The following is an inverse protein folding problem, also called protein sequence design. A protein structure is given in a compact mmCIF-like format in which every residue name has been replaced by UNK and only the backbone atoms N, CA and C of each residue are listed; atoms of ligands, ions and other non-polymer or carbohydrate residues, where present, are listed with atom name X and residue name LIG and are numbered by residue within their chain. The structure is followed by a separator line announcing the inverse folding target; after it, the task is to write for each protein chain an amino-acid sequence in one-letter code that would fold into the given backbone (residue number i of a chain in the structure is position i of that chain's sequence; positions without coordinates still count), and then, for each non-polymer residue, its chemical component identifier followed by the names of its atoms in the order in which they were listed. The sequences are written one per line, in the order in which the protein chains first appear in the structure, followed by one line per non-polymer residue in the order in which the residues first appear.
data_IF_042499406206
#
_entry.id   IF_042499406206
#
_cell.length_a   1.000
_cell.length_b   1.000
_cell.length_c   1.000
_cell.angle_alpha   90.00
_cell.angle_beta   90.00
_cell.angle_gamma   90.00
#
_symmetry.space_group_name_H-M   'P 1'
#
loop_
_entity.id
_entity.type
_entity.pdbx_description
1 polymer ?
#
# COMPACT_ATOMS: atom_id res chain seq x y z
N UNK A 1 15.74 3.36 -6.92
CA UNK A 1 15.56 4.84 -6.92
C UNK A 1 16.50 4.95 -6.73
N UNK A 2 17.14 6.04 -6.97
CA UNK A 2 18.07 7.14 -7.36
C UNK A 2 17.22 8.82 -7.29
N UNK A 3 17.91 9.41 -6.31
CA UNK A 3 18.30 10.92 -6.12
C UNK A 3 19.17 11.48 -6.33
N UNK A 4 19.24 12.41 -7.02
CA UNK A 4 20.33 13.13 -7.43
C UNK A 4 20.04 14.65 -6.74
N UNK A 5 21.15 15.52 -6.06
CA UNK A 5 20.82 16.68 -5.66
C UNK A 5 21.86 17.05 -5.95
N UNK A 6 21.66 18.75 -7.14
CA UNK A 6 22.93 19.30 -7.17
C UNK A 6 22.89 20.54 -6.55
N UNK A 7 23.89 20.93 -5.78
CA UNK A 7 24.30 22.35 -5.41
C UNK A 7 24.09 23.42 -6.23
N UNK A 8 23.11 24.63 -5.49
CA UNK A 8 22.86 25.42 -6.59
C UNK A 8 23.34 26.09 -6.70
N UNK A 9 24.75 26.79 -6.13
CA UNK A 9 25.72 27.41 -6.30
C UNK A 9 26.64 27.43 -6.88
N UNK A 10 27.16 25.69 -6.64
CA UNK A 10 28.30 25.44 -7.06
C UNK A 10 27.85 23.73 -7.42
N UNK A 11 27.67 23.53 -9.40
CA UNK A 11 27.47 22.72 -9.79
C UNK A 11 28.36 21.24 -9.84
N UNK A 12 29.05 21.43 -9.28
CA UNK A 12 30.75 20.59 -9.17
C UNK A 12 29.82 19.82 -7.96
N UNK A 13 29.05 19.92 -6.92
CA UNK A 13 28.52 19.61 -5.58
C UNK A 13 27.31 18.78 -5.91
N UNK A 14 27.54 17.29 -6.64
CA UNK A 14 26.13 16.39 -6.72
C UNK A 14 26.19 15.96 -5.30
N UNK A 15 24.88 15.22 -4.98
CA UNK A 15 24.55 14.57 -4.12
C UNK A 15 23.70 13.66 -4.73
N UNK A 16 24.03 11.74 -4.45
CA UNK A 16 22.84 11.19 -4.50
C UNK A 16 22.99 10.00 -3.95
N UNK A 17 21.46 9.89 -3.87
CA UNK A 17 21.17 8.81 -2.63
C UNK A 17 20.33 7.78 -3.64
N UNK A 18 21.10 6.45 -3.23
CA UNK A 18 20.66 5.22 -4.08
C UNK A 18 19.65 4.67 -2.75
N UNK A 19 18.38 4.21 -3.23
CA UNK A 19 17.25 2.97 -2.14
C UNK A 19 16.84 2.17 -2.82
N UNK A 20 16.49 0.60 -2.61
CA UNK A 20 15.72 0.02 -3.23
C UNK A 20 13.92 -0.03 -2.44
N UNK A 21 13.21 -0.08 -3.63
CA UNK A 21 11.79 -0.44 -3.02
C UNK A 21 12.05 -1.62 -2.95
N UNK A 22 11.15 -2.67 -1.91
CA UNK A 22 10.58 -3.88 -1.55
C UNK A 22 9.68 -3.89 -2.20
N UNK A 23 8.61 -3.02 -2.17
CA UNK A 23 6.79 -3.14 -2.92
C UNK A 23 6.44 -2.11 -3.63
N UNK A 24 5.52 -2.38 -4.62
CA UNK A 24 5.00 -1.01 -5.10
C UNK A 24 3.72 -1.00 -5.46
N UNK A 25 2.80 0.07 -5.08
CA UNK A 25 1.67 -0.26 -5.18
C UNK A 25 1.32 0.30 -6.68
N UNK A 26 1.02 -0.52 -7.67
CA UNK A 26 0.91 -0.14 -8.85
C UNK A 26 -0.84 -0.07 -9.37
N UNK A 27 -1.53 -0.64 -8.49
CA UNK A 27 -3.17 -0.52 -8.64
C UNK A 27 -3.77 -0.19 -7.47
N UNK A 28 -4.72 0.74 -7.25
CA UNK A 28 -5.46 1.04 -6.17
C UNK A 28 -7.17 1.62 -6.73
N UNK A 29 -7.83 0.65 -6.50
CA UNK A 29 -9.18 0.79 -6.90
C UNK A 29 -10.49 1.13 -5.79
N UNK A 30 -11.22 2.24 -5.65
CA UNK A 30 -12.54 2.14 -4.55
C UNK A 30 -13.15 1.60 -5.26
N UNK A 31 -13.66 0.79 -6.39
CA UNK A 31 -14.37 -0.06 -6.49
C UNK A 31 -14.82 -0.83 -5.49
N UNK A 32 -15.62 -1.67 -4.99
CA UNK A 32 -16.01 -2.55 -3.82
C UNK A 32 -16.13 -3.53 -5.03
N UNK A 33 -15.50 -4.62 -4.68
CA UNK A 33 -15.54 -5.90 -5.03
C UNK A 33 -15.83 -7.28 -3.74
N UNK A 34 -16.04 -8.44 -4.51
CA UNK A 34 -15.59 -9.61 -3.51
C UNK A 34 -14.22 -9.59 -3.63
N UNK A 35 -13.76 -10.51 -2.52
CA UNK A 35 -12.56 -10.97 -2.27
C UNK A 35 -12.12 -11.66 -3.51
N UNK A 36 -12.61 -12.56 -4.60
CA UNK A 36 -12.09 -13.45 -5.40
C UNK A 36 -12.23 -12.62 -6.71
N UNK A 37 -12.87 -11.65 -6.59
CA UNK A 37 -13.24 -10.72 -8.20
C UNK A 37 -11.62 -9.46 -7.65
N UNK A 38 -11.37 -9.65 -6.50
CA UNK A 38 -10.20 -8.01 -6.42
C UNK A 38 -9.15 -8.65 -6.71
N UNK A 39 -9.01 -10.34 -6.22
CA UNK A 39 -8.07 -11.30 -6.45
C UNK A 39 -7.44 -11.33 -8.01
N UNK A 40 -8.49 -11.49 -8.76
CA UNK A 40 -8.23 -11.68 -10.07
C UNK A 40 -8.17 -10.19 -10.98
N UNK A 41 -8.24 -9.47 -9.89
CA UNK A 41 -8.31 -8.32 -10.85
C UNK A 41 -6.68 -8.04 -10.72
N UNK A 42 -5.88 -7.75 -9.63
CA UNK A 42 -5.11 -8.15 -9.40
C UNK A 42 -4.05 -9.20 -10.56
N UNK A 43 -4.00 -10.10 -10.16
CA UNK A 43 -3.64 -10.76 -10.72
C UNK A 43 -3.54 -10.80 -12.52
N UNK A 44 -5.22 -10.72 -13.02
CA UNK A 44 -5.00 -10.30 -14.60
C UNK A 44 -4.02 -8.98 -14.76
N UNK A 45 -4.02 -7.90 -13.50
CA UNK A 45 -2.59 -6.98 -14.06
C UNK A 45 -1.44 -7.52 -13.59
N UNK A 46 -1.19 -8.77 -13.64
CA UNK A 46 -0.02 -9.24 -13.15
C UNK A 46 0.74 -8.85 -11.69
N UNK A 47 -0.27 -8.48 -10.78
CA UNK A 47 0.37 -7.93 -9.52
C UNK A 47 -0.33 -8.93 -8.80
N UNK A 48 -0.22 -8.56 -7.27
CA UNK A 48 -1.21 -9.75 -6.45
C UNK A 48 -1.94 -8.42 -5.28
N UNK A 49 -2.60 -9.10 -4.56
CA UNK A 49 -2.94 -8.42 -3.26
C UNK A 49 -2.16 -8.36 -2.19
N UNK A 50 -2.32 -7.34 -1.37
CA UNK A 50 -0.79 -7.23 -0.09
C UNK A 50 -1.12 -8.39 1.26
N UNK A 51 0.01 -8.85 1.42
CA UNK A 51 -0.09 -9.53 2.81
C UNK A 51 -0.61 -8.96 3.85
N UNK A 52 -1.16 -9.12 4.77
CA UNK A 52 -1.48 -8.44 5.79
C UNK A 52 0.01 -8.18 6.29
N UNK A 53 0.92 -8.40 6.62
CA UNK A 53 2.11 -7.63 7.25
C UNK A 53 2.88 -7.00 6.53
N UNK A 54 2.92 -7.25 5.04
CA UNK A 54 3.07 -5.95 3.92
C UNK A 54 2.52 -4.67 4.28
N UNK A 55 0.90 -4.60 5.17
CA UNK A 55 0.16 -3.53 4.99
C UNK A 55 0.44 -2.88 6.11
N UNK A 56 0.53 -4.02 7.34
CA UNK A 56 0.40 -3.52 8.98
C UNK A 56 1.37 -4.19 9.63
N UNK A 57 1.54 -4.27 10.58
CA UNK A 57 2.60 -4.58 11.40
C UNK A 57 1.43 -4.89 12.69
N UNK A 58 0.13 -3.95 13.12
CA UNK A 58 -0.79 -3.89 14.05
C UNK A 58 -1.63 -3.01 14.06
N UNK A 59 -2.93 -2.83 14.82
CA UNK A 59 -2.91 -1.11 15.08
C UNK A 59 -2.98 -0.21 15.35
N UNK A 60 -2.79 0.92 14.96
CA UNK A 60 -1.58 2.09 15.54
C UNK A 60 -0.39 1.93 15.30
N UNK A 61 0.47 0.63 14.76
CA UNK A 61 1.35 0.20 14.69
C UNK A 61 2.56 1.30 14.23
N UNK A 62 3.66 1.79 13.93
CA UNK A 62 4.23 2.97 13.52
C UNK A 62 5.67 2.40 13.92
N UNK A 63 6.35 2.33 12.56
CA UNK A 63 7.56 1.67 12.11
C UNK A 63 7.96 1.48 10.48
N UNK A 64 8.84 0.52 10.43
CA UNK A 64 9.52 0.44 9.15
C UNK A 64 9.15 -0.50 8.77
N UNK A 65 8.74 -1.18 7.54
CA UNK A 65 8.27 -2.40 6.95
C UNK A 65 6.93 -2.92 6.69
N UNK A 66 6.66 -2.44 6.92
CA UNK A 66 4.78 -1.75 6.43
C UNK A 66 3.79 -0.75 5.62
N UNK A 67 2.96 -0.88 4.95
CA UNK A 67 2.62 0.76 4.48
C UNK A 67 2.30 1.38 5.62
N UNK A 68 0.99 0.84 6.50
CA UNK A 68 0.37 1.43 7.47
C UNK A 68 1.93 1.91 8.23
N UNK A 69 2.65 1.17 9.08
CA UNK A 69 3.79 1.85 9.91
C UNK A 69 4.47 3.16 9.36
N UNK A 70 4.99 2.48 7.98
CA UNK A 70 6.24 4.10 7.36
C UNK A 70 4.73 4.99 7.16
N UNK A 71 3.80 4.89 6.66
CA UNK A 71 3.01 6.26 5.95
C UNK A 71 1.87 6.72 7.02
N UNK A 72 1.18 5.65 8.17
CA UNK A 72 0.57 6.42 8.74
C UNK A 72 -0.66 6.17 8.18
N UNK A 73 -1.68 6.69 8.88
CA UNK A 73 -3.29 7.06 8.22
C UNK A 73 -3.28 7.13 6.45
N UNK A 74 -3.61 6.57 5.96
CA UNK A 74 -3.38 6.11 4.27
C UNK A 74 -4.12 7.65 3.67
N UNK A 75 -5.78 7.53 4.32
CA UNK A 75 -6.69 8.81 4.41
C UNK A 75 -5.99 10.46 4.12
N UNK A 76 -4.95 10.54 4.27
CA UNK A 76 -4.13 11.54 4.52
C UNK A 76 -3.45 11.93 3.19
N UNK A 77 -3.73 11.20 2.10
CA UNK A 77 -2.79 11.11 1.03
C UNK A 77 -4.44 10.50 -0.36
N UNK A 78 -3.82 11.82 -1.08
CA UNK A 78 -5.05 12.12 -2.44
C UNK A 78 -5.20 10.92 -3.35
N UNK A 79 -3.87 10.05 -3.23
CA UNK A 79 -4.12 9.14 -3.98
C UNK A 79 -4.66 7.80 -3.40
N UNK A 80 -5.42 8.07 -2.12
CA UNK A 80 -6.51 6.93 -1.67
C UNK A 80 -7.47 7.71 -1.04
N UNK A 81 -8.72 8.34 -2.05
CA UNK A 81 -9.34 8.89 -1.87
C UNK A 81 -10.62 9.07 -0.71
N UNK A 82 -10.77 7.81 -0.69
CA UNK A 82 -12.64 7.54 -0.54
C UNK A 82 -12.37 6.02 0.51
N UNK A 83 -11.88 4.83 -0.09
CA UNK A 83 -11.95 3.78 0.71
C UNK A 83 -10.74 3.76 2.05
N UNK A 84 -11.50 3.16 3.29
CA UNK A 84 -11.10 3.12 4.52
C UNK A 84 -10.51 1.56 4.97
N UNK A 85 -11.51 0.83 4.08
CA UNK A 85 -10.78 -1.22 4.04
C UNK A 85 -10.45 -1.50 2.90
N UNK A 86 -9.58 -2.16 2.67
CA UNK A 86 -9.46 -2.72 1.90
C UNK A 86 -8.97 -4.41 2.00
N UNK A 87 -9.00 -5.33 0.68
CA UNK A 87 -9.22 -6.45 0.99
C UNK A 87 -7.34 -7.35 0.94
N UNK A 88 -6.91 -7.68 1.64
CA UNK A 88 -5.67 -8.18 1.98
C UNK A 88 -5.40 -9.66 1.12
N UNK A 89 -4.17 -10.69 1.00
CA UNK A 89 -3.83 -11.98 0.08
C UNK A 89 -4.62 -12.91 1.00
N UNK A 90 -5.15 -12.62 2.62
CA UNK A 90 -5.82 -13.99 2.97
C UNK A 90 -7.16 -13.51 2.90
N UNK A 91 -8.08 -14.99 2.43
CA UNK A 91 -9.28 -14.74 1.57
C UNK A 91 -9.93 -14.20 3.16
N UNK A 92 -11.08 -13.45 2.67
CA UNK A 92 -11.64 -13.15 3.75
C UNK A 92 -10.82 -11.72 5.11
N UNK A 93 -9.92 -11.78 4.90
CA UNK A 93 -9.33 -10.67 5.37
C UNK A 93 -9.34 -9.33 5.08
N UNK A 94 -9.20 -8.40 5.70
CA UNK A 94 -8.88 -6.91 5.53
C UNK A 94 -8.33 -6.28 6.11
N UNK A 95 -7.89 -5.19 5.78
CA UNK A 95 -6.97 -4.17 6.24
C UNK A 95 -7.28 -2.77 6.54
N UNK A 96 -7.96 -1.79 7.11
CA UNK A 96 -8.45 -0.71 7.73
C UNK A 96 -6.90 0.15 6.97
N UNK A 97 -7.38 1.03 5.97
CA UNK A 97 -6.04 2.26 6.13
C UNK A 97 -5.88 3.18 7.10
N UNK A 98 -6.64 3.65 7.64
CA UNK A 98 -6.52 4.75 8.33
C UNK A 98 -6.10 4.80 10.12
N UNK A 99 -6.44 3.24 10.48
CA UNK A 99 -5.65 3.05 11.08
C UNK A 99 -4.58 1.34 11.73
N UNK A 100 -4.24 0.88 10.46
CA UNK A 100 -3.80 -0.12 10.42
C UNK A 100 -4.17 -1.42 10.76
N UNK A 101 -5.83 -1.44 11.08
CA UNK A 101 -6.20 -2.40 11.95
C UNK A 101 -6.29 -3.81 10.52
N UNK A 102 -5.86 -4.95 10.84
CA UNK A 102 -6.62 -6.28 9.78
C UNK A 102 -7.32 -7.00 10.81
N UNK A 103 -8.55 -7.69 10.42
CA UNK A 103 -9.23 -8.71 10.62
C UNK A 103 -10.35 -9.43 9.60
N UNK A 104 -10.92 -10.33 9.77
CA UNK A 104 -11.89 -10.83 9.23
C UNK A 104 -13.00 -10.13 8.63
N UNK A 105 -13.01 -10.38 7.20
CA UNK A 105 -14.45 -9.75 6.75
C UNK A 105 -14.77 -10.54 5.90
N UNK A 106 -16.14 -12.02 5.87
CA UNK A 106 -16.72 -12.37 4.98
C UNK A 106 -17.90 -11.71 4.87
N UNK A 107 -18.42 -12.03 3.31
CA UNK A 107 -19.82 -11.81 2.74
C UNK A 107 -20.09 -10.57 2.77
N UNK A 108 -18.75 -9.31 2.01
CA UNK A 108 -18.89 -8.06 2.26
C UNK A 108 -17.79 -8.02 0.81
N UNK A 109 -17.95 -6.56 0.06
CA UNK A 109 -17.25 -6.08 -0.71
C UNK A 109 -16.61 -5.09 -0.36
N UNK A 110 -15.36 -4.81 -0.57
CA UNK A 110 -14.40 -3.94 -0.60
C UNK A 110 -13.46 -3.31 -1.26
N UNK A 111 -12.67 -2.02 -1.38
CA UNK A 111 -11.62 -1.84 -2.18
C UNK A 111 -10.89 -2.81 -2.14
N UNK A 112 -9.64 -2.37 -3.17
CA UNK A 112 -8.24 -3.10 -3.25
C UNK A 112 -7.34 -2.21 -3.69
N UNK A 113 -6.43 -2.95 -3.56
CA UNK A 113 -5.23 -2.17 -3.94
C UNK A 113 -4.59 -3.53 -4.50
N UNK A 114 -3.30 -3.52 -5.54
CA UNK A 114 -2.43 -4.17 -6.24
C UNK A 114 -0.94 -3.94 -5.71
N UNK A 115 -0.35 -4.72 -5.84
CA UNK A 115 1.11 -4.55 -5.11
C UNK A 115 2.15 -5.81 -6.49
N UNK A 116 3.10 -5.42 -6.19
CA UNK A 116 4.02 -6.05 -7.31
C UNK A 116 5.73 -6.12 -6.64
#
# INVERSE_FOLDING_TARGET
VTITATWKHDSSKVFTYDFTLNYWVGLYSSTNLSWAQANASCINAGMRLPTNREVSAGQDVRGVGSLFGEWGNLNAYPSFPTAQIIWTSVDTNDFHIDTGLTHSASNVTLAYMCIK
#
